data_IF_721366097234
#
_entry.id   IF_721366097234
#
_cell.length_a   1.000
_cell.length_b   1.000
_cell.length_c   1.000
_cell.angle_alpha   90.00
_cell.angle_beta   90.00
_cell.angle_gamma   90.00
#
_symmetry.space_group_name_H-M   'P 1'
#
loop_
_entity.id
_entity.type
_entity.pdbx_description
1 polymer ?
#
# COMPACT_ATOMS: atom_id res chain seq x y z
N UNK A 1 20.46 6.73 3.65
CA UNK A 1 19.33 6.93 4.46
C UNK A 1 18.17 6.47 3.87
N UNK A 2 17.59 5.59 3.88
CA UNK A 2 16.73 4.93 2.73
C UNK A 2 14.83 6.07 3.60
N UNK A 3 14.39 6.87 2.39
CA UNK A 3 13.59 7.59 3.00
C UNK A 3 11.72 6.81 2.05
N UNK A 4 11.15 6.46 3.10
CA UNK A 4 9.65 6.37 2.09
C UNK A 4 8.96 7.50 1.58
N UNK A 5 8.12 7.03 0.41
CA UNK A 5 7.47 8.30 0.13
C UNK A 5 6.28 8.78 0.54
N UNK A 6 6.05 10.13 0.12
CA UNK A 6 4.66 10.88 0.70
C UNK A 6 3.68 9.93 0.36
N UNK A 7 2.69 10.64 1.21
CA UNK A 7 1.34 9.40 1.06
C UNK A 7 0.95 10.07 -0.54
N UNK A 8 -0.02 9.00 -1.00
CA UNK A 8 -0.94 9.74 -2.27
C UNK A 8 -2.32 9.15 -1.65
N UNK A 9 -2.64 10.27 -0.57
CA UNK A 9 -4.31 10.31 -0.56
C UNK A 9 -4.86 11.50 -1.15
N UNK A 10 -6.39 12.05 -0.49
CA UNK A 10 -6.94 12.70 -0.66
C UNK A 10 -8.53 12.67 0.00
N UNK A 11 -9.40 13.67 0.22
CA UNK A 11 -10.34 13.74 0.73
C UNK A 11 -11.52 12.11 0.33
N UNK A 12 -11.34 11.81 -0.72
CA UNK A 12 -11.66 10.85 -0.93
C UNK A 12 -11.49 9.33 -0.83
N UNK A 13 -10.27 9.45 -0.24
CA UNK A 13 -9.93 8.12 0.06
C UNK A 13 -10.27 7.12 0.95
N UNK A 14 -11.17 6.46 0.75
CA UNK A 14 -12.07 5.41 1.30
C UNK A 14 -11.47 3.70 2.13
N UNK A 15 -10.07 3.55 1.14
CA UNK A 15 -9.47 2.21 1.70
C UNK A 15 -7.64 2.69 1.62
N UNK A 16 -6.77 3.14 2.65
CA UNK A 16 -5.38 2.94 2.39
C UNK A 16 -4.50 1.82 2.49
N UNK A 17 -3.65 1.66 1.69
CA UNK A 17 -2.73 0.47 1.41
C UNK A 17 -1.65 1.16 2.02
N UNK A 18 -1.37 0.17 3.25
CA UNK A 18 0.09 0.56 3.72
C UNK A 18 1.07 -1.00 3.27
N UNK A 19 2.38 -0.51 2.55
CA UNK A 19 3.52 -1.20 2.81
C UNK A 19 4.42 -0.99 3.97
N UNK A 20 5.25 -1.83 4.02
CA UNK A 20 6.62 -1.95 4.93
C UNK A 20 7.50 -0.82 4.52
N UNK A 21 8.13 -1.14 3.72
CA UNK A 21 9.38 0.11 3.46
C UNK A 21 9.31 0.22 2.21
N UNK A 22 9.91 0.94 0.74
CA UNK A 22 9.80 0.77 -0.11
C UNK A 22 11.08 -0.08 -0.77
N UNK A 23 11.11 -0.63 -1.23
CA UNK A 23 12.29 -1.56 -2.00
C UNK A 23 13.04 -0.88 -2.59
N UNK A 24 14.46 -1.38 -2.80
CA UNK A 24 15.70 -0.66 -3.37
C UNK A 24 14.98 -0.07 -4.46
N UNK A 25 14.39 -1.16 -5.98
CA UNK A 25 13.94 -0.73 -7.43
C UNK A 25 12.94 0.63 -7.10
N UNK A 26 11.96 0.15 -6.01
CA UNK A 26 11.20 1.71 -6.26
C UNK A 26 11.76 2.56 -6.14
N UNK A 27 12.83 2.95 -4.84
CA UNK A 27 13.41 4.34 -4.32
C UNK A 27 14.43 4.48 -5.79
N UNK A 28 14.47 3.73 -6.84
CA UNK A 28 15.64 3.69 -7.74
C UNK A 28 14.87 4.81 -8.79
N UNK A 29 13.50 4.43 -9.11
CA UNK A 29 12.49 5.23 -10.00
C UNK A 29 12.03 6.30 -9.29
N UNK A 30 11.65 6.27 -7.64
CA UNK A 30 11.10 7.44 -7.21
C UNK A 30 9.43 7.12 -7.35
N UNK A 31 8.84 5.26 -6.97
CA UNK A 31 7.41 5.58 -7.61
C UNK A 31 7.15 4.27 -6.50
N UNK A 32 6.32 3.88 -6.09
CA UNK A 32 5.41 2.53 -4.94
C UNK A 32 5.45 1.45 -6.31
N UNK A 33 5.97 0.78 -5.62
CA UNK A 33 5.63 -1.06 -6.11
C UNK A 33 6.74 -0.87 -7.65
N UNK A 34 7.67 -0.07 -7.79
CA UNK A 34 8.20 0.30 -9.00
C UNK A 34 9.22 -0.77 -9.66
N UNK A 35 9.33 -1.75 -9.07
CA UNK A 35 10.00 -3.10 -9.03
C UNK A 35 8.89 -3.96 -10.30
N UNK A 36 9.41 -4.32 -11.50
CA UNK A 36 8.96 -4.60 -12.36
C UNK A 36 8.12 -6.32 -12.71
N UNK A 37 8.40 -6.81 -11.67
CA UNK A 37 7.68 -7.98 -11.48
C UNK A 37 7.20 -7.92 -9.92
N UNK A 38 6.81 -6.82 -9.27
CA UNK A 38 5.69 -6.72 -8.07
C UNK A 38 4.42 -6.85 -8.67
N UNK A 39 3.62 -7.41 -7.97
CA UNK A 39 2.40 -7.64 -8.74
C UNK A 39 1.35 -6.74 -8.09
N UNK A 40 1.60 -5.68 -7.60
CA UNK A 40 0.87 -4.67 -6.74
C UNK A 40 -0.12 -4.05 -8.01
N UNK A 41 0.15 -3.65 -8.91
CA UNK A 41 -0.86 -2.71 -9.89
C UNK A 41 -1.60 -3.72 -10.56
N UNK A 42 -1.13 -4.88 -10.81
CA UNK A 42 -2.08 -6.11 -11.27
C UNK A 42 -3.16 -6.66 -10.91
N UNK A 43 -2.46 -6.82 -9.42
CA UNK A 43 -3.55 -7.25 -8.25
C UNK A 43 -4.68 -6.44 -8.29
N UNK A 44 -4.39 -4.94 -7.43
CA UNK A 44 -5.66 -3.55 -8.25
C UNK A 44 -6.55 -3.24 -8.64
N UNK A 45 -5.35 -3.74 -10.32
CA UNK A 45 -6.19 -3.30 -11.23
C UNK A 45 -6.99 -4.28 -11.42
N UNK A 46 -7.09 -5.79 -11.51
CA UNK A 46 -8.11 -6.32 -11.10
C UNK A 46 -9.60 -6.21 -10.03
N UNK A 47 -9.39 -5.65 -9.11
CA UNK A 47 -10.57 -5.16 -8.14
C UNK A 47 -10.96 -4.14 -8.74
N UNK A 48 -10.48 -3.00 -9.19
CA UNK A 48 -11.18 -2.03 -9.53
C UNK A 48 -11.58 -1.78 -11.24
N UNK A 49 -11.49 -2.84 -12.07
CA UNK A 49 -11.30 -3.33 -13.35
C UNK A 49 -10.31 -2.71 -14.30
N UNK A 50 -9.69 -1.96 -13.97
CA UNK A 50 -8.21 -1.11 -14.93
C UNK A 50 -6.92 -1.98 -14.86
N UNK A 51 -6.59 -1.41 -16.18
CA UNK A 51 -5.38 -2.06 -16.25
C UNK A 51 -4.00 -1.18 -16.01
N UNK A 52 -4.05 -1.50 -14.77
CA UNK A 52 -2.92 -0.55 -13.97
C UNK A 52 -1.69 -0.56 -14.69
N UNK A 53 -1.24 -2.05 -15.14
CA UNK A 53 0.43 -2.10 -15.63
C UNK A 53 0.78 -1.05 -16.85
N UNK A 54 -0.73 -0.81 -17.79
CA UNK A 54 -0.66 -0.66 -19.05
C UNK A 54 -0.45 0.76 -19.04
N UNK A 55 -1.10 1.56 -17.58
CA UNK A 55 -0.68 3.06 -17.70
C UNK A 55 0.59 3.76 -17.14
N UNK A 56 0.95 4.83 -17.67
CA UNK A 56 2.01 5.56 -16.73
C UNK A 56 1.90 5.76 -15.19
N UNK A 57 2.68 6.18 -14.60
CA UNK A 57 2.88 6.07 -13.69
C UNK A 57 1.88 7.39 -12.34
N UNK A 58 1.88 8.11 -13.18
CA UNK A 58 0.87 9.27 -12.75
C UNK A 58 -0.71 8.79 -12.93
N UNK A 59 -0.54 7.99 -13.84
CA UNK A 59 -2.21 7.65 -14.27
C UNK A 59 -2.64 6.62 -13.51
N UNK A 60 -1.64 5.80 -13.55
CA UNK A 60 -1.89 4.91 -12.36
C UNK A 60 -2.03 5.14 -11.20
N UNK A 61 -1.66 6.63 -10.32
CA UNK A 61 -2.30 6.75 -9.21
C UNK A 61 -3.75 7.85 -9.26
N UNK A 62 -3.66 8.10 -10.44
CA UNK A 62 -5.33 8.94 -10.84
C UNK A 62 -6.06 8.11 -10.91
N UNK A 63 -5.90 6.74 -11.32
CA UNK A 63 -7.06 6.12 -11.35
C UNK A 63 -7.27 5.03 -9.49
N UNK A 64 -6.20 5.10 -9.23
CA UNK A 64 -6.45 5.05 -7.67
C UNK A 64 -6.98 5.66 -7.02
N UNK A 65 -6.65 7.31 -6.81
CA UNK A 65 -7.78 8.31 -6.17
C UNK A 65 -9.15 8.11 -6.84
N UNK A 66 -9.34 7.83 -7.95
CA UNK A 66 -10.65 8.02 -8.84
C UNK A 66 -11.43 6.60 -8.10
N UNK A 67 -10.76 5.56 -7.45
CA UNK A 67 -11.48 4.31 -6.98
C UNK A 67 -11.82 4.29 -5.28
N UNK A 68 -11.19 5.33 -5.23
CA UNK A 68 -10.97 5.79 -3.55
C UNK A 68 -9.52 5.20 -2.70
N UNK A 69 -8.41 5.14 -3.84
CA UNK A 69 -7.19 4.24 -2.81
C UNK A 69 -6.07 5.32 -2.70
N UNK A 70 -5.88 5.20 -1.43
CA UNK A 70 -4.59 5.69 -1.05
C UNK A 70 -3.72 4.82 -0.67
N UNK A 71 -1.97 5.18 -0.88
CA UNK A 71 -0.81 4.36 -0.60
C UNK A 71 0.15 5.57 0.16
N UNK A 72 0.48 4.60 1.27
CA UNK A 72 1.48 4.83 2.29
C UNK A 72 2.17 3.77 2.44
N UNK A 73 3.28 3.83 3.41
CA UNK A 73 4.36 2.91 4.29
C UNK A 73 3.64 3.31 5.75
N UNK A 74 4.02 2.04 6.37
CA UNK A 74 4.55 1.81 7.94
C UNK A 74 5.61 2.51 8.26
N UNK A 75 7.21 2.53 7.41
CA UNK A 75 8.07 3.09 8.12
C UNK A 75 8.26 4.48 7.43
N UNK A 76 8.31 5.45 7.72
CA UNK A 76 8.81 6.87 6.87
C UNK A 76 10.33 6.55 6.68
N UNK A 77 11.01 5.97 7.30
CA UNK A 77 12.69 6.46 6.93
C UNK A 77 13.00 4.92 7.82
N UNK A 78 14.53 4.51 7.18
CA UNK A 78 15.06 3.45 7.87
C UNK A 78 16.55 3.58 7.66
N UNK A 79 17.69 4.06 8.56
CA UNK A 79 19.09 3.91 8.43
C UNK A 79 19.55 2.59 8.12
N UNK A 80 20.43 2.59 6.93
CA UNK A 80 20.73 1.07 6.45
C UNK A 80 22.80 1.65 6.31
N UNK A 81 22.98 0.99 7.59
CA UNK A 81 24.49 1.21 7.76
C UNK A 81 25.18 -0.09 7.49
N UNK A 82 26.62 0.31 6.36
CA UNK A 82 27.03 -0.46 5.67
C UNK A 82 26.88 -1.62 4.78
N UNK A 83 27.60 -2.38 3.82
CA UNK A 83 27.69 -3.03 3.33
C UNK A 83 27.24 -4.43 2.96
N UNK A 84 27.23 -5.03 4.43
CA UNK A 84 27.58 -6.50 5.10
C UNK A 84 26.07 -6.46 5.71
N UNK A 85 24.57 -7.31 5.64
CA UNK A 85 23.59 -7.40 6.05
C UNK A 85 23.69 -8.13 7.83
N UNK A 86 22.85 -7.06 8.40
CA UNK A 86 21.55 -7.24 8.83
C UNK A 86 20.68 -6.43 9.52
N UNK A 87 20.91 -4.91 9.73
CA UNK A 87 20.26 -4.14 10.97
C UNK A 87 19.45 -3.15 10.34
N UNK A 88 18.25 -3.34 9.89
CA UNK A 88 17.18 -1.87 9.98
C UNK A 88 17.58 -1.54 11.65
N UNK A 89 18.29 -0.41 11.55
CA UNK A 89 18.16 0.41 12.92
C UNK A 89 17.62 1.79 12.48
N UNK A 90 16.84 1.98 14.04
CA UNK A 90 15.94 3.10 14.04
C UNK A 90 14.97 3.48 12.16
N UNK A 91 14.17 2.45 12.49
CA UNK A 91 13.34 2.90 11.14
C UNK A 91 11.96 3.87 12.24
N UNK A 92 11.80 5.23 11.69
CA UNK A 92 11.22 5.98 12.04
C UNK A 92 9.95 5.66 11.60
N UNK A 93 8.88 5.67 12.21
CA UNK A 93 7.31 4.91 11.89
C UNK A 93 6.57 6.30 11.05
N UNK A 94 5.68 6.15 10.60
CA UNK A 94 5.01 7.22 9.81
C UNK A 94 3.65 7.21 10.83
N UNK A 95 3.55 8.84 11.25
CA UNK A 95 2.48 9.63 11.61
C UNK A 95 1.11 8.31 10.32
N UNK A 96 0.50 7.38 11.34
CA UNK A 96 0.11 6.70 10.63
C UNK A 96 -1.61 7.68 11.29
N UNK A 97 -1.45 7.59 12.52
CA UNK A 97 -2.79 7.70 12.99
C UNK A 97 -3.24 9.79 12.51
N UNK A 98 -2.30 10.25 12.67
CA UNK A 98 -2.53 11.87 11.83
C UNK A 98 -2.76 12.00 10.92
N UNK A 99 -2.69 10.58 9.81
CA UNK A 99 -2.84 10.50 8.59
C UNK A 99 -4.47 10.48 8.27
N UNK A 100 -4.44 9.07 9.13
CA UNK A 100 -6.46 8.56 9.45
C UNK A 100 -7.09 9.79 9.83
N UNK A 101 -6.93 10.47 10.67
CA UNK A 101 -7.41 11.96 10.84
C UNK A 101 -8.15 12.92 10.15
N UNK A 102 -7.29 12.72 8.95
CA UNK A 102 -7.51 13.91 8.04
C UNK A 102 -8.37 12.79 6.60
N UNK A 103 -8.66 11.87 6.82
CA UNK A 103 -9.02 10.70 5.72
C UNK A 103 -10.87 10.48 6.37
N UNK A 104 -11.57 11.41 6.62
CA UNK A 104 -12.79 11.35 6.56
C UNK A 104 -14.03 10.11 6.37
N UNK A 105 -13.71 9.53 4.65
CA UNK A 105 -14.21 8.87 4.04
C UNK A 105 -13.36 7.41 4.15
N UNK A 106 -12.76 7.36 5.06
CA UNK A 106 -11.45 6.38 5.39
C UNK A 106 -12.66 4.80 5.89
N UNK A 107 -12.77 3.85 4.98
CA UNK A 107 -13.49 3.06 5.67
C UNK A 107 -12.24 1.57 5.85
N UNK A 108 -11.21 1.38 5.45
CA UNK A 108 -10.20 0.26 5.70
C UNK A 108 -9.46 0.95 5.18
N UNK A 109 -8.24 -0.08 5.99
CA UNK A 109 -6.51 -0.25 5.95
C UNK A 109 -6.13 -1.74 5.31
N UNK A 110 -5.22 -1.61 4.59
CA UNK A 110 -5.08 -2.67 4.25
C UNK A 110 -3.45 -3.07 4.32
N UNK A 111 -2.92 -3.84 4.85
CA UNK A 111 -1.55 -4.07 5.31
C UNK A 111 -0.69 -5.07 3.93
N UNK A 112 -0.05 -4.42 2.90
CA UNK A 112 0.27 -5.36 1.93
C UNK A 112 1.76 -6.24 3.18
N UNK A 113 1.37 -7.01 3.71
CA UNK A 113 2.26 -8.05 4.27
C UNK A 113 2.47 -8.13 5.30
N UNK A 114 2.86 -9.22 6.23
CA UNK A 114 3.19 -9.29 7.82
C UNK A 114 3.67 -8.38 8.16
N UNK A 115 5.19 -7.53 7.85
CA UNK A 115 6.03 -6.25 7.90
C UNK A 115 5.11 -5.30 7.92
N UNK A 116 4.30 -4.93 7.34
CA UNK A 116 3.25 -3.83 7.37
C UNK A 116 2.18 -4.10 8.18
N UNK A 117 1.89 -5.40 8.26
CA UNK A 117 0.47 -5.88 9.69
C UNK A 117 1.45 -5.62 10.92
N UNK A 118 2.10 -5.70 11.03
CA UNK A 118 3.15 -5.91 12.63
C UNK A 118 3.19 -4.56 12.88
N UNK A 119 3.89 -4.10 12.16
CA UNK A 119 4.39 -2.35 12.29
C UNK A 119 2.72 -1.37 12.11
N UNK A 120 2.15 -1.68 11.72
CA UNK A 120 1.00 -0.96 11.36
C UNK A 120 0.13 -1.28 12.67
N UNK A 121 0.11 -2.33 13.19
CA UNK A 121 -0.88 -2.80 14.37
C UNK A 121 -0.04 -2.26 15.58
N UNK A 122 1.19 -1.99 15.67
CA UNK A 122 1.78 -1.33 16.87
C UNK A 122 1.66 -0.02 16.87
N UNK A 123 1.81 0.74 15.21
CA UNK A 123 1.31 2.60 15.45
C UNK A 123 0.08 2.81 15.80
N UNK A 124 -1.46 1.92 15.15
CA UNK A 124 -2.90 2.09 15.14
C UNK A 124 -3.26 1.67 16.62
N UNK A 125 -2.68 1.05 17.40
CA UNK A 125 -3.01 0.15 19.21
C UNK A 125 -3.78 -0.88 18.38
N UNK A 126 -4.86 -1.02 19.52
CA UNK A 126 -5.64 -1.89 19.32
C UNK A 126 -6.81 -1.48 18.14
N UNK A 127 -7.19 -2.86 17.51
CA UNK A 127 -8.22 -3.00 16.72
C UNK A 127 -9.65 -2.64 17.38
N UNK A 128 -9.86 -1.44 17.25
CA UNK A 128 -11.43 -1.02 17.64
C UNK A 128 -12.51 -1.46 16.28
N UNK A 129 -12.39 -2.34 15.09
CA UNK A 129 -13.73 -2.01 14.21
C UNK A 129 -13.53 -1.14 13.19
N UNK A 130 -12.93 0.02 13.38
CA UNK A 130 -12.83 1.08 12.40
C UNK A 130 -11.84 2.13 12.75
N UNK A 131 -11.45 2.67 11.39
CA UNK A 131 -11.68 1.77 10.27
C UNK A 131 -11.21 0.09 10.23
N UNK A 132 -11.46 -0.09 9.25
CA UNK A 132 -11.62 -2.15 9.09
C UNK A 132 -10.32 -2.48 8.85
N UNK A 133 -9.26 -3.64 9.25
CA UNK A 133 -8.19 -3.81 9.06
C UNK A 133 -8.09 -5.25 8.44
N UNK A 134 -7.47 -5.04 7.36
CA UNK A 134 -7.31 -5.72 6.09
C UNK A 134 -5.83 -6.50 6.39
N UNK A 135 -5.15 -7.91 6.80
CA UNK A 135 -3.89 -8.33 6.21
C UNK A 135 -3.72 -9.21 5.34
N UNK A 136 -3.08 -8.36 3.79
CA UNK A 136 -3.37 -8.99 2.60
C UNK A 136 -1.90 -9.52 2.45
N UNK A 137 -1.49 -10.91 1.93
CA UNK A 137 -0.28 -11.41 1.73
C UNK A 137 0.86 -9.75 0.56
N UNK A 138 1.81 -10.62 0.76
CA UNK A 138 2.67 -9.08 0.16
C UNK A 138 2.38 -8.83 -1.38
N UNK A 139 2.30 -8.43 -2.20
CA UNK A 139 2.30 -8.07 -3.51
C UNK A 139 3.79 -8.38 -3.96
N UNK A 140 4.46 -8.41 -3.42
CA UNK A 140 6.35 -8.24 -3.85
C UNK A 140 6.58 -9.72 -4.29
N UNK A 141 7.51 -9.94 -5.69
CA UNK A 141 8.22 -11.29 -5.90
C UNK A 141 8.84 -12.59 -4.66
N UNK A 142 8.91 -11.47 -3.68
CA UNK A 142 9.54 -12.15 -2.44
C UNK A 142 8.75 -13.77 -1.75
N UNK A 143 6.89 -12.53 -1.89
CA UNK A 143 6.34 -13.90 -1.77
C UNK A 143 6.23 -15.10 -2.86
N UNK A 144 6.95 -16.03 -3.15
CA UNK A 144 6.57 -16.63 -3.88
C UNK A 144 5.30 -17.49 -4.39
N UNK A 145 4.06 -17.13 -4.18
CA UNK A 145 2.77 -17.71 -4.23
C UNK A 145 2.28 -17.02 -5.83
N UNK A 146 1.69 -18.23 -6.83
CA UNK A 146 1.42 -18.06 -7.75
C UNK A 146 -0.16 -16.29 -7.50
N UNK A 147 -0.39 -15.57 -8.50
CA UNK A 147 -0.78 -14.40 -8.92
C UNK A 147 -2.44 -14.56 -8.64
N UNK A 148 -2.88 -16.08 -9.28
CA UNK A 148 -4.24 -15.61 -9.13
C UNK A 148 -4.57 -16.17 -7.42
N UNK A 149 -3.50 -16.79 -6.73
CA UNK A 149 -3.85 -17.11 -5.11
C UNK A 149 -3.70 -15.69 -4.77
N UNK A 150 -2.87 -14.56 -4.97
CA UNK A 150 -2.44 -13.32 -4.40
C UNK A 150 -4.06 -12.50 -4.86
N UNK A 151 -4.65 -12.62 -6.11
CA UNK A 151 -5.90 -12.07 -6.46
C UNK A 151 -6.78 -12.60 -5.54
N UNK A 152 -6.89 -13.47 -5.16
CA UNK A 152 -8.31 -14.08 -4.65
C UNK A 152 -8.20 -13.08 -3.33
N UNK A 153 -6.90 -13.32 -2.29
CA UNK A 153 -6.72 -12.75 -0.80
C UNK A 153 -6.86 -11.31 -1.16
N UNK A 154 -6.41 -10.75 -1.91
CA UNK A 154 -6.56 -8.90 -2.67
C UNK A 154 -8.23 -8.51 -3.16
N UNK A 155 -9.02 -9.22 -3.49
CA UNK A 155 -10.00 -9.22 -3.96
C UNK A 155 -10.99 -8.66 -2.50
N UNK A 156 -10.24 -9.25 -1.65
CA UNK A 156 -10.80 -8.57 0.21
C UNK A 156 -11.05 -7.23 0.09
N UNK A 157 -10.36 -6.44 -0.56
CA UNK A 157 -10.38 -5.35 -0.98
C UNK A 157 -11.57 -4.19 -1.72
N UNK A 158 -12.07 -5.24 -2.09
CA UNK A 158 -13.48 -5.06 -3.08
C UNK A 158 -14.34 -4.06 -2.68
N UNK A 159 -15.34 -4.16 -1.22
CA UNK A 159 -15.96 -3.84 -0.40
C UNK A 159 -15.95 -2.15 -0.27
N UNK A 160 -14.55 -1.65 -0.25
CA UNK A 160 -13.82 -0.65 0.01
C UNK A 160 -13.42 0.82 -0.82
N UNK A 161 -13.16 0.02 -1.73
CA UNK A 161 -13.37 1.13 -2.79
C UNK A 161 -14.11 1.34 -3.77
N UNK A 162 -14.40 2.68 -4.29
CA UNK A 162 -15.11 3.52 -5.19
C UNK A 162 -15.63 2.77 -6.41
N UNK A 163 -17.10 2.23 -6.27
CA UNK A 163 -17.39 1.67 -7.58
C UNK A 163 -17.25 2.60 -9.13
N UNK A 164 -16.38 1.79 -9.86
CA UNK A 164 -16.12 3.20 -11.00
C UNK A 164 -17.65 3.19 -11.80
N UNK A 165 -17.26 4.93 -11.02
CA UNK A 165 -18.63 5.87 -11.33
C UNK A 165 -18.35 5.71 -13.03
N UNK A 166 -19.38 5.08 -13.86
CA UNK A 166 -20.01 4.98 -15.59
C UNK A 166 -19.50 3.95 -16.22
N UNK A 167 -20.21 2.68 -16.20
CA UNK A 167 -20.53 2.49 -17.40
C UNK A 167 -21.42 3.19 -17.76
N UNK A 168 -21.85 3.99 -19.37
CA UNK A 168 -22.66 4.24 -19.77
C UNK A 168 -23.81 3.22 -19.99
#
# INVERSE_FOLDING_TARGET
MKRGFAPVVDAGTRLLILGSLPGDASLNVGQYYGHPRNAFWRLVGDVIGRDLPALPYEDRLTALKGAGIGLWDVIAGAERKGSLDTAIRNAEAADLPGLIDRLPNLKAIAFNGATAAKRGARVLGPDTGAPVRLNLPSSSPALAKPLAWKAEHWARIAPYVASPTGRP
#
